data_IF_640676585212
#
_entry.id   IF_640676585212
#
_cell.length_a   1.000
_cell.length_b   1.000
_cell.length_c   1.000
_cell.angle_alpha   90.00
_cell.angle_beta   90.00
_cell.angle_gamma   90.00
#
_symmetry.space_group_name_H-M   'P 1'
#
loop_
_entity.id
_entity.type
_entity.pdbx_description
1 polymer ?
#
# COMPACT_ATOMS: atom_id res chain seq x y z
N UNK A 1 -12.16 -0.09 -4.66
CA UNK A 1 -12.36 1.05 -3.33
C UNK A 1 -11.20 2.11 -3.87
N UNK A 2 -9.91 1.39 -4.52
CA UNK A 2 -8.93 2.27 -5.20
C UNK A 2 -9.18 3.47 -5.67
N UNK A 3 -10.08 2.90 -7.45
CA UNK A 3 -10.12 4.01 -8.43
C UNK A 3 -11.55 4.91 -8.34
N UNK A 4 -12.28 4.47 -6.88
CA UNK A 4 -13.16 5.44 -6.15
C UNK A 4 -13.32 6.14 -5.25
N UNK A 5 -12.29 6.10 -4.03
CA UNK A 5 -11.61 6.97 -2.99
C UNK A 5 -10.02 6.34 -2.93
N UNK A 6 -9.66 7.29 -4.35
CA UNK A 6 -7.97 6.78 -4.62
C UNK A 6 -7.03 7.35 -2.92
N UNK A 7 -7.74 7.99 -2.06
CA UNK A 7 -7.05 8.95 -0.86
C UNK A 7 -7.22 8.47 -0.11
N UNK A 8 -8.13 7.09 0.53
CA UNK A 8 -8.33 6.43 1.14
C UNK A 8 -7.05 5.37 2.30
N UNK A 9 -5.99 5.30 0.89
CA UNK A 9 -4.96 4.53 1.23
C UNK A 9 -3.75 5.34 2.21
N UNK A 10 -3.33 4.31 3.35
CA UNK A 10 -2.48 4.88 4.21
C UNK A 10 -1.01 5.20 3.20
N UNK A 11 -0.64 5.92 4.27
CA UNK A 11 0.81 6.45 4.21
C UNK A 11 1.71 6.09 4.75
N UNK A 12 1.74 4.98 5.49
CA UNK A 12 2.34 4.25 6.32
C UNK A 12 3.65 4.29 5.74
N UNK A 13 4.08 3.29 4.76
CA UNK A 13 4.96 3.39 3.88
C UNK A 13 5.95 4.34 2.77
N UNK A 14 4.66 5.70 2.83
CA UNK A 14 5.76 6.43 2.74
C UNK A 14 6.41 7.29 3.03
N UNK A 15 6.06 7.51 4.44
CA UNK A 15 6.89 7.69 5.34
C UNK A 15 8.37 6.85 5.77
N UNK A 16 7.94 5.56 5.95
CA UNK A 16 9.23 4.01 6.39
C UNK A 16 9.84 4.72 5.39
N UNK A 17 9.58 4.68 3.94
CA UNK A 17 10.25 5.08 2.89
C UNK A 17 10.98 6.22 2.33
N UNK A 18 10.56 7.42 2.87
CA UNK A 18 10.44 8.19 2.39
C UNK A 18 10.39 8.99 0.91
N UNK A 19 8.96 8.24 0.68
CA UNK A 19 8.51 8.32 -0.82
C UNK A 19 7.06 9.12 -0.44
N UNK A 20 7.24 10.39 -0.87
CA UNK A 20 5.37 11.30 -0.73
C UNK A 20 4.68 10.51 -1.36
N UNK A 21 3.74 10.77 -1.39
CA UNK A 21 2.16 10.32 -1.62
C UNK A 21 2.25 8.84 -2.11
N UNK A 22 3.17 7.57 -1.80
CA UNK A 22 3.05 6.25 -1.85
C UNK A 22 1.89 6.30 -0.75
N UNK A 23 0.55 5.64 -1.20
CA UNK A 23 -0.28 4.82 -0.61
C UNK A 23 -0.21 3.35 -0.93
N UNK A 24 -1.03 2.95 0.17
CA UNK A 24 -1.31 1.68 0.49
C UNK A 24 -2.26 0.99 0.69
N UNK A 25 -2.73 -0.29 0.34
CA UNK A 25 -4.15 -0.79 0.61
C UNK A 25 -3.76 -2.45 0.90
N UNK A 26 -4.33 -2.73 1.80
CA UNK A 26 -4.46 -4.69 1.99
C UNK A 26 -5.44 -4.60 1.35
N UNK A 27 -5.32 -6.26 0.84
CA UNK A 27 -6.55 -6.96 -0.28
C UNK A 27 -7.28 -7.82 1.39
N UNK A 28 -8.58 -7.43 1.43
CA UNK A 28 -9.34 -8.31 2.50
C UNK A 28 -8.98 -9.84 2.50
N UNK A 29 -8.83 -10.10 1.64
CA UNK A 29 -9.13 -11.99 1.71
C UNK A 29 -7.33 -12.66 1.04
N UNK A 30 -6.30 -11.39 0.72
CA UNK A 30 -5.33 -12.01 0.86
C UNK A 30 -3.77 -11.18 1.31
N UNK A 31 -2.86 -11.90 1.34
CA UNK A 31 -2.37 -11.32 2.23
C UNK A 31 -0.82 -10.35 1.42
N UNK A 32 -1.88 -10.07 0.23
CA UNK A 32 -1.21 -8.75 -0.28
C UNK A 32 -1.33 -6.92 -0.26
N UNK A 33 -0.19 -6.30 -0.20
CA UNK A 33 -0.33 -5.03 -0.52
C UNK A 33 -0.34 -4.64 -1.99
N UNK A 34 -1.17 -3.73 -2.17
CA UNK A 34 -1.30 -2.80 -3.29
C UNK A 34 -0.36 -1.32 -2.95
N UNK A 35 0.94 -1.01 -3.60
CA UNK A 35 1.32 0.51 -3.52
C UNK A 35 0.80 1.06 -4.77
N UNK A 36 0.29 2.30 -4.21
CA UNK A 36 -0.01 2.92 -5.72
C UNK A 36 0.30 4.74 -5.25
N UNK A 37 -0.06 5.47 -6.64
CA UNK A 37 -0.33 6.84 -6.14
C UNK A 37 -1.81 7.39 -6.80
N UNK A 38 -1.56 8.59 -6.02
CA UNK A 38 -3.09 8.93 -6.49
C UNK A 38 -2.36 10.10 -7.47
N UNK A 39 -2.77 10.33 -8.76
CA UNK A 39 -2.73 11.15 -9.60
C UNK A 39 -3.90 11.86 -10.48
N UNK A 40 -3.74 13.01 -10.82
CA UNK A 40 -4.74 13.37 -11.61
C UNK A 40 -5.52 12.84 -12.91
N UNK A 41 -6.96 12.24 -12.34
CA UNK A 41 -7.69 11.21 -13.68
C UNK A 41 -7.43 9.91 -13.66
N UNK A 42 -6.42 9.69 -12.93
CA UNK A 42 -6.09 8.11 -12.60
C UNK A 42 -5.29 7.68 -11.19
N UNK A 43 -4.81 6.57 -11.24
CA UNK A 43 -4.03 5.72 -9.88
C UNK A 43 -3.24 5.11 -11.17
N UNK A 44 -1.90 5.04 -10.24
CA UNK A 44 -0.40 4.37 -10.82
C UNK A 44 -0.51 3.49 -9.85
N UNK A 45 -0.35 2.66 -10.14
CA UNK A 45 -0.10 1.06 -9.58
C UNK A 45 1.47 0.88 -9.82
N UNK A 46 2.34 0.83 -8.43
CA UNK A 46 3.26 0.53 -8.66
C UNK A 46 3.45 -0.83 -8.04
N UNK A 47 3.26 -1.01 -7.27
CA UNK A 47 3.64 -3.01 -6.69
C UNK A 47 2.51 -3.42 -6.20
N UNK A 48 2.40 -4.53 -6.22
CA UNK A 48 1.64 -5.32 -5.73
C UNK A 48 2.24 -6.68 -4.85
N UNK A 49 2.53 -6.48 -3.40
CA UNK A 49 3.77 -7.34 -2.69
C UNK A 49 3.33 -8.44 -1.70
N UNK A 50 3.63 -9.41 -1.14
CA UNK A 50 3.05 -9.96 -0.29
C UNK A 50 3.87 -9.35 1.14
N UNK A 51 2.64 -9.52 1.43
CA UNK A 51 2.92 -8.71 3.16
C UNK A 51 3.67 -9.31 3.52
N UNK A 52 4.06 -10.73 4.02
CA UNK A 52 5.05 -11.49 4.82
C UNK A 52 6.09 -11.99 4.07
N UNK A 53 6.28 -11.97 2.44
CA UNK A 53 7.09 -12.55 1.65
C UNK A 53 8.45 -11.50 1.07
N UNK A 54 7.73 -10.46 1.31
CA UNK A 54 8.47 -9.26 0.19
C UNK A 54 8.59 -8.19 0.95
N UNK A 55 7.90 -8.31 2.52
CA UNK A 55 8.17 -7.00 3.47
C UNK A 55 9.12 -7.06 4.70
N UNK A 56 10.11 -6.66 4.64
CA UNK A 56 10.96 -7.03 5.75
C UNK A 56 10.08 -6.87 7.14
N UNK A 57 11.00 -7.75 7.97
CA UNK A 57 9.99 -8.09 9.42
C UNK A 57 10.00 -6.71 10.10
N UNK A 58 11.01 -5.85 10.36
CA UNK A 58 11.04 -4.24 10.49
C UNK A 58 9.65 -3.66 10.18
N UNK A 59 9.26 -3.57 8.98
CA UNK A 59 8.25 -3.18 7.94
C UNK A 59 7.05 -3.53 8.41
N UNK A 60 6.95 -5.18 9.12
CA UNK A 60 5.42 -6.01 8.48
C UNK A 60 4.47 -5.58 9.26
N UNK A 61 2.99 -5.31 9.47
CA UNK A 61 2.50 -4.59 10.21
C UNK A 61 2.46 -5.57 11.71
N UNK A 62 1.82 -5.45 12.87
CA UNK A 62 1.78 -6.03 14.10
C UNK A 62 0.40 -6.72 13.48
N UNK A 63 0.44 -7.98 12.87
CA UNK A 63 -1.07 -8.50 12.69
C UNK A 63 -1.98 -7.93 11.85
N UNK A 64 -1.93 -8.08 10.64
CA UNK A 64 -3.14 -8.56 9.79
C UNK A 64 -3.09 -9.86 10.12
N UNK A 65 -4.37 -10.14 10.69
CA UNK A 65 -4.98 -11.72 10.64
C UNK A 65 -5.85 -11.54 9.93
#
# INVERSE_FOLDING_TARGET
>A
MIASHPGSGSLRYAYELGLPDLRTVSLKRYPYLVFYRDQPGHVDVWRVLHAKRDIPQWMQEPNSH
#
